data_IF_201367222636
#
_entry.id   IF_201367222636
#
_cell.length_a   1.000
_cell.length_b   1.000
_cell.length_c   1.000
_cell.angle_alpha   90.00
_cell.angle_beta   90.00
_cell.angle_gamma   90.00
#
_symmetry.space_group_name_H-M   'P 1'
#
loop_
_entity.id
_entity.type
_entity.pdbx_description
1 polymer ?
#
# COMPACT_ATOMS: atom_id res chain seq x y z
N UNK A 1 9.45 7.45 -15.28
CA UNK A 1 8.87 6.12 -15.16
C UNK A 1 10.11 5.20 -14.63
N UNK A 2 9.93 4.90 -13.60
CA UNK A 2 11.15 3.75 -12.68
C UNK A 2 10.62 2.39 -13.07
N UNK A 3 8.85 1.83 -12.95
CA UNK A 3 8.66 0.77 -13.08
C UNK A 3 8.52 -0.14 -12.01
N UNK A 4 8.94 0.21 -10.94
CA UNK A 4 9.05 -0.44 -9.55
C UNK A 4 7.57 -0.43 -8.95
N UNK A 5 6.62 -0.39 -9.42
CA UNK A 5 5.08 -0.47 -9.26
C UNK A 5 4.31 -1.11 -10.06
N UNK A 6 4.86 -1.59 -10.82
CA UNK A 6 4.78 -2.65 -12.37
C UNK A 6 5.67 -4.02 -11.56
N UNK A 7 6.94 -3.95 -11.97
CA UNK A 7 7.21 -5.03 -11.32
C UNK A 7 6.58 -5.47 -9.76
N UNK A 8 6.26 -5.06 -8.82
CA UNK A 8 5.65 -5.25 -7.30
C UNK A 8 4.21 -5.85 -7.92
N UNK A 9 3.92 -5.38 -9.03
CA UNK A 9 2.32 -6.05 -9.45
C UNK A 9 2.58 -7.40 -10.31
N UNK A 10 3.73 -7.24 -10.72
CA UNK A 10 4.13 -8.35 -11.55
C UNK A 10 5.07 -9.33 -10.94
N UNK A 11 6.09 -10.14 -11.30
CA UNK A 11 6.94 -10.53 -11.17
C UNK A 11 7.87 -10.82 -9.65
N UNK A 12 7.56 -9.58 -9.31
CA UNK A 12 8.66 -9.19 -7.91
C UNK A 12 8.02 -10.16 -6.42
N UNK A 13 6.87 -9.43 -6.52
CA UNK A 13 5.46 -9.91 -5.40
C UNK A 13 4.12 -10.49 -5.33
N UNK A 14 3.42 -9.75 -6.58
CA UNK A 14 1.44 -10.14 -6.53
C UNK A 14 1.45 -10.91 -7.59
N UNK A 15 2.34 -11.03 -9.10
CA UNK A 15 1.90 -11.97 -10.48
C UNK A 15 0.29 -11.81 -10.85
N UNK A 16 -0.17 -10.31 -10.27
CA UNK A 16 -1.33 -10.35 -10.94
C UNK A 16 -1.50 -9.03 -12.22
N UNK A 17 -0.50 -8.68 -12.73
CA UNK A 17 0.09 -7.71 -13.84
C UNK A 17 -1.46 -6.49 -13.87
N UNK A 18 -1.70 -6.44 -12.70
CA UNK A 18 -3.58 -5.58 -12.87
C UNK A 18 -2.65 -3.92 -13.55
N UNK A 19 -1.79 -3.20 -13.82
CA UNK A 19 -0.80 -2.20 -13.81
C UNK A 19 0.44 -2.51 -15.12
N UNK A 20 0.35 -1.66 -15.82
CA UNK A 20 1.72 -2.10 -17.04
C UNK A 20 2.01 -0.38 -17.51
N UNK A 21 2.96 -0.60 -18.05
CA UNK A 21 3.18 0.81 -19.08
C UNK A 21 2.09 0.86 -20.10
N UNK A 22 1.68 1.60 -20.37
CA UNK A 22 0.40 2.04 -21.34
C UNK A 22 1.20 3.07 -22.04
N UNK A 23 0.44 3.24 -23.61
CA UNK A 23 1.12 4.69 -24.57
C UNK A 23 3.03 4.15 -24.88
N UNK A 24 3.12 5.39 -25.30
CA UNK A 24 5.20 5.39 -25.83
C UNK A 24 5.20 6.72 -26.08
N UNK A 25 6.66 6.93 -25.96
CA UNK A 25 6.86 7.99 -25.87
C UNK A 25 6.89 9.19 -24.68
N UNK A 26 6.15 10.79 -24.83
CA UNK A 26 6.01 10.93 -24.23
C UNK A 26 4.01 10.87 -23.70
N UNK A 27 3.76 10.28 -24.16
CA UNK A 27 2.52 9.74 -23.67
C UNK A 27 2.61 8.71 -22.68
N UNK A 28 3.98 8.21 -22.13
CA UNK A 28 3.85 6.92 -21.81
C UNK A 28 3.61 7.01 -20.10
N UNK A 29 2.56 6.02 -19.76
CA UNK A 29 2.02 6.18 -18.25
C UNK A 29 1.97 4.89 -18.00
N UNK A 30 1.62 4.63 -16.20
CA UNK A 30 1.46 3.31 -15.94
C UNK A 30 -0.05 3.37 -15.96
N UNK A 31 -1.00 2.61 -16.20
CA UNK A 31 -2.08 2.43 -16.60
C UNK A 31 -2.78 0.67 -15.88
N UNK A 32 -3.90 0.75 -15.89
CA UNK A 32 -4.65 -0.69 -16.11
C UNK A 32 -4.75 -0.93 -17.70
N UNK A 33 -5.66 -2.56 -17.21
CA UNK A 33 -5.96 -2.61 -18.73
C UNK A 33 -6.52 -1.90 -19.48
N UNK A 34 -6.64 -1.64 -20.33
CA UNK A 34 -7.93 -0.36 -21.72
C UNK A 34 -8.17 0.83 -20.86
N UNK A 35 -7.14 1.28 -19.47
CA UNK A 35 -7.82 2.58 -18.69
C UNK A 35 -8.81 2.03 -18.00
N UNK A 36 -9.15 0.65 -17.67
CA UNK A 36 -10.09 0.71 -16.51
C UNK A 36 -9.88 1.27 -15.08
N UNK A 37 -10.99 1.52 -14.35
CA UNK A 37 -10.48 1.84 -12.88
C UNK A 37 -9.99 0.73 -11.99
N UNK A 38 -9.53 0.90 -10.80
CA UNK A 38 -8.70 -0.51 -10.53
C UNK A 38 -9.78 -1.26 -9.73
N UNK A 39 -10.95 -1.45 -9.63
CA UNK A 39 -11.71 -1.88 -9.37
C UNK A 39 -12.49 -2.96 -10.28
N UNK A 40 -12.22 -2.01 -11.63
CA UNK A 40 -12.80 -3.02 -12.46
C UNK A 40 -11.53 -4.17 -13.19
N UNK A 41 -10.70 -3.72 -12.70
CA UNK A 41 -8.67 -4.45 -13.16
C UNK A 41 -8.75 -5.85 -12.04
N UNK A 42 -7.77 -6.29 -12.65
CA UNK A 42 -6.87 -7.05 -12.67
C UNK A 42 -6.56 -7.08 -10.70
N UNK A 43 -6.61 -5.84 -10.62
CA UNK A 43 -6.24 -5.27 -9.12
C UNK A 43 -6.41 -6.17 -8.06
N UNK A 44 -5.75 -6.37 -7.60
CA UNK A 44 -6.11 -7.49 -5.73
C UNK A 44 -6.07 -6.26 -3.88
N UNK A 45 -5.87 -5.26 -4.65
CA UNK A 45 -5.58 -4.52 -3.56
C UNK A 45 -4.58 -4.57 -2.18
N UNK A 46 -3.64 -5.34 -2.54
CA UNK A 46 -2.61 -5.11 -2.52
C UNK A 46 -1.48 -3.80 -1.52
N UNK A 47 -1.39 -3.32 -2.09
CA UNK A 47 -1.07 -1.71 -2.09
C UNK A 47 0.83 -2.37 -2.56
N UNK A 48 0.90 -2.89 -2.52
CA UNK A 48 2.72 -3.35 -2.69
C UNK A 48 3.47 -2.10 -3.35
N UNK A 49 2.39 -1.98 -5.02
CA UNK A 49 2.74 -0.79 -5.62
C UNK A 49 2.82 0.40 -5.31
N UNK A 50 2.14 0.72 -3.77
CA UNK A 50 2.45 2.15 -3.17
C UNK A 50 3.63 1.86 -2.28
N UNK A 51 4.00 0.65 -1.60
CA UNK A 51 5.08 0.21 -0.71
C UNK A 51 6.35 0.17 -1.60
N UNK A 52 6.08 0.40 -2.68
CA UNK A 52 7.92 0.87 -3.69
C UNK A 52 7.70 1.62 -4.36
N UNK A 53 6.85 2.78 -4.08
CA UNK A 53 6.94 4.02 -5.38
C UNK A 53 8.07 5.15 -4.63
N UNK A 54 9.11 5.50 -5.33
CA UNK A 54 9.91 6.44 -4.22
C UNK A 54 9.88 7.69 -4.36
N UNK A 55 9.22 8.33 -5.59
CA UNK A 55 8.27 9.49 -5.96
C UNK A 55 6.91 10.23 -5.38
N UNK A 56 6.60 8.96 -4.36
CA UNK A 56 5.24 9.38 -4.18
C UNK A 56 3.83 9.61 -5.17
N UNK A 57 4.06 9.56 -5.99
CA UNK A 57 3.13 8.81 -7.37
C UNK A 57 2.18 8.08 -6.43
N UNK A 58 2.07 7.11 -6.45
CA UNK A 58 1.32 6.16 -5.08
C UNK A 58 0.96 6.22 -3.73
N UNK A 59 0.79 6.47 -3.29
CA UNK A 59 0.58 6.42 -1.92
C UNK A 59 -0.99 6.24 -1.55
N UNK A 60 -1.00 6.08 0.13
CA UNK A 60 -2.30 5.60 0.89
C UNK A 60 -2.90 6.77 0.52
N UNK A 61 -4.54 5.88 0.75
CA UNK A 61 -5.14 7.21 0.70
C UNK A 61 -5.64 7.70 2.01
N UNK A 62 -5.29 7.50 3.26
CA UNK A 62 -5.10 8.15 3.92
C UNK A 62 -4.09 9.14 4.05
N UNK A 63 -2.86 8.70 4.30
CA UNK A 63 -1.78 9.95 3.93
C UNK A 63 -2.23 10.61 2.90
N UNK A 64 -2.54 10.86 1.61
CA UNK A 64 -3.33 11.74 0.96
C UNK A 64 -3.91 12.54 1.43
N UNK A 65 -5.65 12.22 2.19
CA UNK A 65 -6.38 12.93 2.44
C UNK A 65 -6.08 13.70 3.43
N UNK A 66 -5.11 13.17 4.40
CA UNK A 66 -4.14 14.33 5.59
C UNK A 66 -3.54 14.95 5.11
N UNK A 67 -2.01 14.78 3.81
CA UNK A 67 -1.93 15.61 3.95
C UNK A 67 -2.82 17.41 2.73
N UNK A 68 -3.55 16.64 2.33
CA UNK A 68 -4.40 17.59 1.77
C UNK A 68 -4.95 18.65 2.49
N UNK A 69 -5.40 18.03 3.98
CA UNK A 69 -6.07 18.83 5.50
C UNK A 69 -4.89 19.75 6.08
N UNK A 70 -3.51 19.25 5.68
CA UNK A 70 -2.52 19.71 6.40
C UNK A 70 -2.38 19.18 7.94
N UNK A 71 -2.51 17.99 7.73
CA UNK A 71 -2.81 17.11 8.82
C UNK A 71 -1.92 16.07 9.01
N UNK A 72 -1.25 15.76 8.13
CA UNK A 72 -0.23 14.75 7.87
C UNK A 72 1.33 15.53 8.75
N UNK A 73 1.70 14.91 9.52
CA UNK A 73 2.91 15.24 10.18
C UNK A 73 3.68 13.88 10.26
N UNK A 74 4.96 13.85 9.80
CA UNK A 74 5.96 12.48 10.31
C UNK A 74 6.68 12.70 11.40
N UNK A 75 6.66 13.97 11.77
CA UNK A 75 7.79 13.98 13.16
C UNK A 75 7.02 13.45 14.34
N UNK A 76 5.43 13.24 14.15
CA UNK A 76 4.75 13.19 15.48
C UNK A 76 4.16 11.41 14.80
N UNK A 77 4.95 11.03 14.12
CA UNK A 77 4.50 9.16 13.75
C UNK A 77 5.06 8.74 14.76
N UNK A 78 4.65 7.48 15.25
CA UNK A 78 4.91 6.52 16.08
C UNK A 78 5.51 5.45 15.40
N UNK A 79 6.60 4.39 15.24
CA UNK A 79 6.56 3.23 14.39
C UNK A 79 6.31 2.04 15.66
N UNK A 80 5.53 1.61 15.32
CA UNK A 80 5.76 -0.24 15.81
C UNK A 80 5.49 -1.24 15.25
N UNK A 81 6.57 -2.28 14.87
CA UNK A 81 6.69 -3.92 14.76
C UNK A 81 5.41 -4.69 15.09
N UNK A 82 5.37 -5.25 14.71
CA UNK A 82 4.38 -6.32 14.84
C UNK A 82 3.79 -7.33 14.04
N UNK A 83 2.78 -8.40 14.29
CA UNK A 83 2.68 -9.12 13.41
C UNK A 83 1.55 -9.27 12.94
N UNK A 84 1.26 -9.37 11.97
CA UNK A 84 -0.16 -9.52 11.00
C UNK A 84 -0.94 -10.70 11.65
N UNK A 85 -1.78 -10.53 12.49
CA UNK A 85 -3.16 -11.99 12.75
C UNK A 85 -3.29 -12.54 11.84
N UNK A 86 -4.10 -12.24 10.73
CA UNK A 86 -4.69 -12.83 9.63
C UNK A 86 -4.68 -14.38 9.26
N UNK A 87 -3.39 -14.29 9.10
CA UNK A 87 -2.99 -15.60 8.61
C UNK A 87 -1.64 -16.16 9.43
N UNK A 88 -1.21 -17.48 8.96
CA UNK A 88 -0.19 -18.15 9.50
C UNK A 88 1.02 -17.95 8.68
N UNK A 89 1.09 -17.02 7.30
CA UNK A 89 2.19 -16.54 7.11
C UNK A 89 3.22 -15.56 7.56
N UNK A 90 2.76 -15.33 9.10
CA UNK A 90 3.54 -14.16 10.15
C UNK A 90 4.28 -13.35 9.53
N UNK A 91 3.76 -12.42 8.65
CA UNK A 91 4.21 -10.91 7.84
C UNK A 91 4.42 -10.33 9.22
N UNK A 92 5.70 -9.55 8.79
CA UNK A 92 6.09 -8.40 9.58
C UNK A 92 5.12 -6.91 9.42
N UNK A 93 4.36 -6.38 10.30
CA UNK A 93 3.65 -5.09 9.85
C UNK A 93 4.54 -4.12 10.95
N UNK A 94 4.85 -2.71 10.10
CA UNK A 94 5.12 -1.66 11.04
C UNK A 94 3.84 -0.80 10.62
N UNK A 95 3.26 -0.32 12.04
CA UNK A 95 2.07 0.27 12.44
C UNK A 95 2.55 1.73 12.54
N UNK A 96 2.48 3.09 11.60
CA UNK A 96 2.51 3.95 12.16
C UNK A 96 1.13 5.06 12.34
N UNK A 97 1.42 5.56 13.65
CA UNK A 97 0.57 6.29 14.15
C UNK A 97 0.71 7.41 14.32
N UNK A 98 -0.41 8.17 14.13
CA UNK A 98 -0.23 9.82 14.57
C UNK A 98 -1.18 10.44 15.48
N UNK A 99 -1.28 10.24 16.39
CA UNK A 99 -2.22 11.01 17.40
C UNK A 99 -2.60 9.33 17.90
N UNK A 100 -2.35 8.75 18.62
CA UNK A 100 -3.02 7.62 18.81
C UNK A 100 -3.67 6.50 17.07
N UNK A 101 -3.98 6.86 16.35
CA UNK A 101 -4.34 6.30 15.09
C UNK A 101 -3.44 6.50 14.48
N UNK A 102 -3.63 4.84 13.45
CA UNK A 102 -2.91 3.89 12.73
C UNK A 102 -3.27 5.16 11.14
N UNK A 103 -2.28 5.28 10.63
CA UNK A 103 -2.45 6.17 9.32
C UNK A 103 -1.99 5.64 8.28
N UNK A 104 -0.97 4.11 8.38
CA UNK A 104 -0.78 3.59 7.20
C UNK A 104 0.04 2.35 8.09
N UNK A 105 0.04 1.21 7.24
CA UNK A 105 0.98 0.16 7.74
C UNK A 105 1.59 -0.14 6.60
N UNK A 106 2.82 -0.40 6.83
CA UNK A 106 4.10 -1.21 5.88
C UNK A 106 4.41 -2.41 6.47
N UNK A 107 5.58 -2.63 6.20
CA UNK A 107 6.73 -3.72 6.02
C UNK A 107 7.97 -3.90 6.38
N UNK A 108 8.95 -4.21 6.88
CA UNK A 108 10.23 -3.98 6.69
C UNK A 108 10.76 -4.17 5.06
N UNK A 109 11.26 -3.78 4.51
CA UNK A 109 12.38 -4.16 3.31
C UNK A 109 12.94 -5.56 3.59
N UNK A 110 13.76 -5.12 4.96
CA UNK A 110 14.62 -6.38 5.48
C UNK A 110 13.93 -7.73 6.12
N UNK A 111 12.49 -7.72 6.21
CA UNK A 111 11.57 -9.01 6.64
C UNK A 111 11.72 -10.15 5.57
N UNK A 112 12.21 -10.89 6.23
CA UNK A 112 13.00 -12.20 5.58
C UNK A 112 11.37 -13.28 5.08
N UNK A 113 9.98 -13.06 5.43
CA UNK A 113 9.19 -13.38 5.25
C UNK A 113 8.80 -12.80 4.06
N UNK A 114 8.27 -11.43 3.88
CA UNK A 114 7.60 -10.96 2.70
C UNK A 114 8.73 -9.62 1.93
N UNK A 115 9.54 -9.48 2.76
CA UNK A 115 10.50 -8.37 1.42
C UNK A 115 10.06 -7.19 1.28
N UNK A 116 9.05 -6.69 2.90
CA UNK A 116 8.39 -5.25 2.17
C UNK A 116 6.80 -5.44 1.80
N UNK A 117 6.73 -6.50 1.46
CA UNK A 117 5.25 -7.04 0.83
C UNK A 117 4.75 -7.43 1.57
N UNK A 118 2.88 -6.98 1.53
CA UNK A 118 1.92 -7.20 2.22
C UNK A 118 0.90 -7.76 1.09
N UNK A 119 0.02 -8.55 1.97
CA UNK A 119 -1.36 -8.86 0.97
C UNK A 119 -2.25 -7.46 1.38
N UNK A 120 -3.96 -7.57 0.78
CA UNK A 120 -4.39 -6.69 1.53
C UNK A 120 -5.03 -6.40 2.79
N UNK A 121 -5.21 -7.63 3.37
CA UNK A 121 -5.17 -7.91 4.79
C UNK A 121 -4.11 -7.21 5.32
N UNK A 122 -2.99 -7.48 5.47
CA UNK A 122 -2.07 -7.18 6.06
C UNK A 122 -1.37 -5.51 6.03
N UNK A 123 -1.49 -5.00 4.74
CA UNK A 123 -2.14 -3.63 5.01
C UNK A 123 -3.14 -2.88 4.96
N UNK A 124 -4.15 -3.31 4.61
CA UNK A 124 -5.24 -2.39 5.11
C UNK A 124 -6.16 -3.02 6.06
N UNK A 125 -6.13 -3.91 6.41
CA UNK A 125 -7.42 -4.50 7.41
C UNK A 125 -7.19 -3.52 8.81
N UNK A 126 -6.10 -2.93 9.12
CA UNK A 126 -6.22 -2.32 10.75
C UNK A 126 -7.56 -0.97 10.11
N UNK A 127 -7.82 -0.88 9.42
CA UNK A 127 -8.71 0.18 8.98
C UNK A 127 -10.01 -0.64 9.82
N UNK A 128 -10.49 -1.68 9.51
CA UNK A 128 -11.53 -2.59 10.68
C UNK A 128 -10.99 -2.08 12.25
N UNK A 129 -9.97 -2.06 12.66
CA UNK A 129 -9.49 -2.15 14.37
C UNK A 129 -9.47 -0.76 14.87
N UNK A 130 -9.59 0.49 13.96
CA UNK A 130 -9.61 1.85 14.06
C UNK A 130 -10.83 2.05 13.73
N UNK A 131 -11.74 1.25 13.68
CA UNK A 131 -12.78 2.05 13.21
C UNK A 131 -13.85 1.66 15.04
N UNK A 132 -13.51 2.40 15.81
CA UNK A 132 -13.82 2.35 17.31
C UNK A 132 -15.42 2.74 17.39
N UNK A 133 -15.99 2.66 16.14
CA UNK A 133 -17.66 3.02 16.35
C UNK A 133 -18.41 1.68 16.90
N UNK A 134 -19.35 1.97 17.93
CA UNK A 134 -19.82 0.18 18.44
C UNK A 134 -20.67 0.06 17.13
N UNK A 135 -20.62 -1.31 17.23
CA UNK A 135 -21.43 -1.38 15.86
C UNK A 135 -22.67 -2.14 16.68
N UNK A 136 -23.83 -1.14 16.36
CA UNK A 136 -24.97 -1.13 16.64
C UNK A 136 -25.61 -2.93 15.96
#
# INVERSE_FOLDING_TARGET
LCYKCVEACGTDAQNTFAIAVAGRGFDARISTEFDVALDDSACVFCGNCIGVCPTGALVFKSEFDMRAAGTWDESKQTRTETVCPYCGVGCVLELHAQEERIVKVTSPADSTVTEGHLCIKGRFGWIYAGDSRPRE
#
